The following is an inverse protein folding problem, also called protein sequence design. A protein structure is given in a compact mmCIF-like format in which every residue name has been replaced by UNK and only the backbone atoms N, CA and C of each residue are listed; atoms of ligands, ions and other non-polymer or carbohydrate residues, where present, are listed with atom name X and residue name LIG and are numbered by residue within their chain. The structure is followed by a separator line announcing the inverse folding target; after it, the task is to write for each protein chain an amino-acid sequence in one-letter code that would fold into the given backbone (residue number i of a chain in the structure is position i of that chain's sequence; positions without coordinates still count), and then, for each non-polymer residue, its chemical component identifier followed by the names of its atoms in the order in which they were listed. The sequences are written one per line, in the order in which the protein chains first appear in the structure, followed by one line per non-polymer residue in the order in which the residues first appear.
data_IF_429046933687
#
_entry.id   IF_429046933687
#
_cell.length_a   1.000
_cell.length_b   1.000
_cell.length_c   1.000
_cell.angle_alpha   90.00
_cell.angle_beta   90.00
_cell.angle_gamma   90.00
#
_symmetry.space_group_name_H-M   'P 1'
#
loop_
_entity.id
_entity.type
_entity.pdbx_description
1 polymer ?
#
# COMPACT_ATOMS: atom_id res chain seq x y z
N UNK A 1 4.95 -11.70 -6.78
CA UNK A 1 4.65 -10.15 -6.28
C UNK A 1 4.44 -9.63 -4.97
N UNK A 2 3.32 -10.26 -4.25
CA UNK A 2 3.01 -10.26 -3.21
C UNK A 2 3.86 -10.57 -2.27
N UNK A 3 5.08 -11.53 -2.16
CA UNK A 3 6.18 -12.19 -1.72
C UNK A 3 7.49 -11.13 -1.60
N UNK A 4 7.33 -10.63 -2.79
CA UNK A 4 8.76 -9.96 -3.27
C UNK A 4 8.75 -8.80 -2.07
N UNK A 5 7.09 -8.11 -2.63
CA UNK A 5 6.62 -6.49 -1.55
C UNK A 5 6.97 -7.12 0.01
N UNK A 6 6.68 -8.13 0.34
CA UNK A 6 6.35 -8.62 1.66
C UNK A 6 7.67 -8.84 2.43
N UNK A 7 9.24 -8.91 1.80
CA UNK A 7 10.38 -8.98 2.44
C UNK A 7 10.89 -7.28 2.15
N UNK A 8 10.53 -7.03 1.34
CA UNK A 8 11.31 -5.44 1.50
C UNK A 8 10.49 -4.36 2.23
N UNK A 9 8.77 -4.37 2.35
CA UNK A 9 8.60 -3.75 3.12
C UNK A 9 8.52 -3.44 4.52
N UNK A 10 8.56 -1.85 5.10
CA UNK A 10 9.15 -1.74 6.68
C UNK A 10 7.47 -1.72 7.59
N UNK A 11 6.60 -0.76 6.50
CA UNK A 11 5.11 -0.47 6.74
C UNK A 11 4.32 -0.57 5.62
N UNK A 12 2.95 -1.26 6.21
CA UNK A 12 2.09 -2.09 5.55
C UNK A 12 0.56 -1.38 5.84
N UNK A 13 0.35 -0.38 4.70
CA UNK A 13 -1.40 0.08 5.36
C UNK A 13 -2.10 -1.18 4.82
N UNK A 14 -3.16 -1.58 5.66
CA UNK A 14 -3.68 -2.52 5.54
C UNK A 14 -5.32 -2.31 5.22
N UNK A 15 -5.88 -2.02 3.52
CA UNK A 15 -7.12 -1.32 3.36
C UNK A 15 -8.22 -2.72 3.82
N UNK A 16 -9.19 -2.21 4.40
CA UNK A 16 -10.43 -2.64 5.10
C UNK A 16 -11.12 -2.07 4.34
N UNK A 17 -12.32 -2.97 3.54
CA UNK A 17 -13.60 -2.31 3.44
C UNK A 17 -14.62 -2.61 4.60
N UNK A 18 -15.30 -1.39 5.30
CA UNK A 18 -16.06 -1.54 5.97
C UNK A 18 -17.61 -2.68 5.40
N UNK A 19 -17.87 -2.14 4.24
CA UNK A 19 -19.41 -3.18 3.64
C UNK A 19 -19.12 -3.88 3.30
N UNK A 20 -17.98 -4.34 3.10
CA UNK A 20 -17.60 -6.49 2.19
C UNK A 20 -17.12 -6.96 3.62
N UNK A 21 -16.22 -6.30 4.18
CA UNK A 21 -15.40 -6.82 5.74
C UNK A 21 -13.72 -7.41 4.99
N UNK A 22 -13.24 -8.28 5.64
CA UNK A 22 -12.01 -8.86 5.08
C UNK A 22 -12.37 -9.90 4.01
N UNK A 23 -11.50 -9.34 3.04
CA UNK A 23 -11.29 -10.27 2.21
C UNK A 23 -10.37 -11.24 1.96
N UNK A 24 -10.35 -12.45 1.49
CA UNK A 24 -9.37 -13.62 1.16
C UNK A 24 -7.91 -13.52 1.22
N UNK A 25 -7.81 -12.44 0.02
CA UNK A 25 -6.48 -11.99 0.09
C UNK A 25 -5.64 -11.29 1.00
N UNK A 26 -6.30 -10.72 1.91
CA UNK A 26 -5.90 -9.60 2.86
C UNK A 26 -5.33 -10.54 3.62
N UNK A 27 -6.10 -12.03 4.00
CA UNK A 27 -5.57 -13.12 4.77
C UNK A 27 -4.38 -13.91 4.41
N UNK A 28 -4.58 -14.36 2.88
CA UNK A 28 -3.26 -14.84 2.69
C UNK A 28 -1.67 -13.77 2.54
N UNK A 29 -1.94 -12.60 2.30
CA UNK A 29 -0.94 -11.17 2.75
C UNK A 29 -0.48 -11.31 4.07
N UNK A 30 -1.40 -11.85 5.02
CA UNK A 30 -0.87 -11.68 6.17
C UNK A 30 0.11 -12.69 6.82
N UNK A 31 -0.67 -14.12 5.91
CA UNK A 31 0.60 -15.52 6.18
C UNK A 31 1.72 -15.45 5.85
N UNK A 32 2.12 -14.53 4.35
CA UNK A 32 3.42 -14.50 3.84
C UNK A 32 4.16 -13.49 5.01
N UNK A 33 3.43 -12.52 5.53
CA UNK A 33 4.38 -11.88 6.79
C UNK A 33 4.48 -12.72 7.78
N UNK A 34 4.11 -13.66 8.10
CA UNK A 34 4.23 -14.49 9.22
C UNK A 34 5.57 -15.02 9.32
N UNK A 35 5.28 -15.82 7.77
CA UNK A 35 6.87 -16.18 7.40
C UNK A 35 8.25 -15.47 7.23
N UNK A 36 7.87 -14.20 6.49
CA UNK A 36 9.10 -13.66 6.20
C UNK A 36 9.54 -12.47 6.88
N UNK A 37 8.26 -12.48 8.57
CA UNK A 37 9.08 -11.30 9.57
C UNK A 37 7.77 -10.57 9.63
N UNK A 38 7.20 -10.40 10.50
CA UNK A 38 6.18 -9.56 10.50
C UNK A 38 6.47 -7.70 10.83
N UNK A 39 6.13 -6.95 9.03
CA UNK A 39 6.72 -5.86 9.95
C UNK A 39 5.51 -4.55 10.39
N UNK A 40 5.15 -4.01 10.65
CA UNK A 40 4.64 -2.79 11.02
C UNK A 40 3.07 -2.83 10.31
N UNK A 41 2.02 -3.31 10.66
CA UNK A 41 0.80 -3.23 9.96
C UNK A 41 0.38 -1.71 10.50
N UNK A 42 -0.77 -1.16 9.60
CA UNK A 42 -1.55 0.16 10.00
C UNK A 42 -2.72 -0.60 9.25
N UNK A 43 -3.93 -0.64 9.88
CA UNK A 43 -5.51 -1.09 9.26
C UNK A 43 -6.11 0.32 8.95
N UNK A 44 -6.75 0.69 7.87
CA UNK A 44 -7.60 1.58 7.32
C UNK A 44 -8.70 1.25 7.28
N UNK A 45 -10.28 1.35 7.89
CA UNK A 45 -11.27 0.83 7.25
C UNK A 45 -11.65 2.13 6.04
N UNK A 46 -12.44 1.52 5.30
CA UNK A 46 -13.33 2.69 4.71
C UNK A 46 -14.61 2.28 4.26
N UNK A 47 -15.53 3.21 3.22
CA UNK A 47 -16.54 2.95 3.18
C UNK A 47 -17.59 3.22 4.56
N UNK A 48 -16.97 3.88 5.49
CA UNK A 48 -17.92 3.64 6.64
C UNK A 48 -19.01 5.01 6.18
N UNK A 49 -19.12 5.66 5.20
CA UNK A 49 -20.77 6.14 4.41
C UNK A 49 -22.02 5.12 4.07
N UNK A 50 -21.39 4.10 3.86
CA UNK A 50 -22.39 2.85 2.85
C UNK A 50 -23.52 2.47 4.47
N UNK A 51 -22.96 2.97 5.28
CA UNK A 51 -23.81 2.27 6.56
C UNK A 51 -25.03 3.58 6.69
N UNK A 52 -26.37 3.24 6.71
CA UNK A 52 -27.78 4.03 6.58
C UNK A 52 -28.06 3.80 8.14
N UNK A 53 -27.19 3.07 8.93
CA UNK A 53 -27.85 2.81 10.57
C UNK A 53 -26.66 2.88 11.34
N UNK A 54 -26.41 3.68 11.95
CA UNK A 54 -25.27 3.95 13.15
C UNK A 54 -25.56 3.33 14.29
N UNK A 55 -26.42 2.18 14.49
CA UNK A 55 -26.32 0.97 15.61
C UNK A 55 -25.35 -0.31 14.77
N UNK A 56 -26.16 -0.42 13.68
CA UNK A 56 -25.29 -1.43 12.67
C UNK A 56 -23.55 -0.84 12.39
N UNK A 57 -23.57 0.26 11.87
CA UNK A 57 -22.05 0.83 12.08
C UNK A 57 -21.11 0.53 13.55
N UNK A 58 -21.52 0.91 14.63
CA UNK A 58 -20.74 0.61 15.66
C UNK A 58 -20.23 -0.96 15.92
N UNK A 59 -21.23 -1.78 15.75
CA UNK A 59 -21.21 -3.45 15.52
C UNK A 59 -20.11 -3.98 14.75
N UNK A 60 -20.13 -3.36 13.21
CA UNK A 60 -19.47 -3.97 12.48
C UNK A 60 -17.90 -3.40 12.56
N UNK A 61 -17.97 -1.99 13.13
CA UNK A 61 -16.54 -1.33 13.81
C UNK A 61 -16.19 -2.32 14.98
N UNK A 62 -16.74 -2.84 15.70
CA UNK A 62 -16.25 -3.49 16.89
C UNK A 62 -15.63 -4.98 16.61
N UNK A 63 -16.54 -5.84 15.33
CA UNK A 63 -16.24 -6.56 15.19
C UNK A 63 -15.20 -6.69 14.45
N UNK A 64 -15.19 -5.60 13.21
CA UNK A 64 -13.77 -5.44 12.13
C UNK A 64 -12.28 -5.12 12.98
N UNK A 65 -12.28 -4.17 14.22
CA UNK A 65 -11.81 -4.00 14.97
C UNK A 65 -11.38 -5.20 15.50
N UNK A 66 -12.11 -6.27 16.27
CA UNK A 66 -11.35 -7.39 16.95
C UNK A 66 -10.89 -7.96 15.58
N UNK A 67 -11.33 -8.46 14.69
CA UNK A 67 -10.55 -9.71 14.29
C UNK A 67 -9.67 -8.90 13.72
N UNK A 68 -9.82 -7.83 13.83
CA UNK A 68 -8.09 -7.03 12.80
C UNK A 68 -6.95 -7.23 13.92
N UNK A 69 -7.60 -7.33 15.23
CA UNK A 69 -6.63 -7.50 16.37
C UNK A 69 -6.06 -8.80 16.79
N UNK A 70 -7.30 -9.77 16.08
CA UNK A 70 -6.53 -11.61 16.51
C UNK A 70 -5.99 -11.49 15.66
N UNK A 71 -5.84 -11.56 13.94
CA UNK A 71 -4.67 -11.70 12.85
C UNK A 71 -3.66 -11.07 12.42
N UNK A 72 -3.72 -9.53 13.43
CA UNK A 72 -2.38 -8.80 13.15
C UNK A 72 -0.92 -8.66 14.40
N UNK A 73 -1.51 -7.99 15.18
CA UNK A 73 -1.64 -8.03 16.38
C UNK A 73 -2.21 -7.52 17.54
N UNK A 74 -2.34 -7.59 18.99
CA UNK A 74 -3.12 -7.08 19.91
C UNK A 74 -2.70 -5.31 20.07
N UNK A 75 -2.81 -4.62 19.49
CA UNK A 75 -2.18 -2.83 19.58
C UNK A 75 -2.37 -2.56 18.17
N UNK A 76 -2.58 -3.61 17.44
CA UNK A 76 -2.16 -2.10 16.04
C UNK A 76 -3.09 -1.10 15.37
N UNK A 77 -2.84 -0.28 15.14
CA UNK A 77 -3.34 0.63 14.99
C UNK A 77 -4.32 0.66 13.91
N UNK A 78 -6.28 1.32 13.90
CA UNK A 78 -6.98 1.13 12.66
C UNK A 78 -7.18 2.60 12.34
N UNK A 79 -7.12 3.09 11.41
CA UNK A 79 -8.23 4.70 11.17
C UNK A 79 -8.99 3.86 10.46
N UNK A 80 -9.94 5.35 10.39
CA UNK A 80 -11.29 5.36 9.65
C UNK A 80 -11.20 6.33 9.11
N UNK A 81 -11.38 6.18 7.86
CA UNK A 81 -12.08 6.93 6.81
C UNK A 81 -13.52 6.66 6.68
N UNK A 82 -13.87 8.08 6.83
CA UNK A 82 -15.79 8.50 6.84
C UNK A 82 -16.60 8.70 5.47
N UNK A 83 -15.06 8.42 4.33
CA UNK A 83 -15.66 8.28 2.91
C UNK A 83 -15.00 9.46 2.22
N UNK A 84 -15.82 9.80 1.09
CA UNK A 84 -15.29 10.27 -0.20
C UNK A 84 -16.26 11.86 -0.52
N UNK A 85 -16.62 12.46 -0.10
CA UNK A 85 -17.59 13.54 -0.97
C UNK A 85 -16.94 14.83 -1.52
N UNK A 86 -15.91 14.65 -2.13
CA UNK A 86 -15.31 14.76 -3.41
C UNK A 86 -14.58 14.29 -4.37
N UNK A 87 -14.56 12.91 -4.42
CA UNK A 87 -13.57 12.03 -4.75
C UNK A 87 -11.92 11.93 -4.33
N UNK A 88 -11.86 12.61 -2.92
CA UNK A 88 -11.02 12.59 -2.47
C UNK A 88 -11.34 12.40 -0.53
N UNK A 89 -10.19 11.62 0.14
CA UNK A 89 -10.85 11.35 1.78
C UNK A 89 -10.42 12.76 2.00
N UNK A 90 -11.05 12.66 3.27
CA UNK A 90 -11.12 14.03 4.00
C UNK A 90 -9.92 14.41 4.90
N UNK A 91 -9.82 15.57 4.43
CA UNK A 91 -7.62 15.65 4.63
C UNK A 91 -7.58 15.95 5.92
N UNK A 92 -8.44 16.16 7.22
CA UNK A 92 -8.19 15.97 8.26
C UNK A 92 -7.72 14.37 8.89
N UNK A 93 -8.18 13.60 8.20
CA UNK A 93 -7.99 11.96 8.67
C UNK A 93 -6.37 11.73 7.71
N UNK A 94 -6.41 12.11 6.57
CA UNK A 94 -5.20 11.60 5.97
C UNK A 94 -4.26 12.24 6.82
N UNK A 95 -4.05 13.68 7.20
CA UNK A 95 -3.36 14.26 8.22
C UNK A 95 -3.07 13.94 9.49
N UNK A 96 -4.22 13.15 10.04
CA UNK A 96 -3.69 12.39 11.18
C UNK A 96 -3.16 11.12 10.51
N UNK A 97 -3.18 10.11 9.72
CA UNK A 97 -2.78 8.90 9.43
C UNK A 97 -0.88 9.55 8.48
N UNK A 98 -1.11 10.37 8.21
CA UNK A 98 0.39 10.99 7.68
C UNK A 98 1.02 11.40 8.80
N UNK A 99 0.52 11.87 9.58
CA UNK A 99 1.12 12.27 11.02
C UNK A 99 2.27 11.28 11.92
N UNK A 100 0.95 9.93 12.09
CA UNK A 100 1.58 8.52 12.24
C UNK A 100 2.88 7.94 11.26
N UNK A 101 2.22 8.13 10.31
CA UNK A 101 3.21 7.55 9.16
C UNK A 101 4.57 8.19 9.39
N UNK A 102 4.95 9.48 9.86
CA UNK A 102 5.81 10.05 10.36
C UNK A 102 6.96 9.92 11.28
N UNK A 103 5.78 9.55 12.28
CA UNK A 103 6.58 9.31 13.81
C UNK A 103 6.82 7.92 14.04
N UNK A 104 6.72 7.01 12.90
CA UNK A 104 6.76 5.53 13.36
C UNK A 104 8.73 5.10 13.31
N UNK A 105 8.72 4.88 14.12
CA UNK A 105 9.70 3.61 14.29
C UNK A 105 9.65 2.62 13.53
N UNK A 106 10.75 1.99 12.75
CA UNK A 106 10.87 1.14 12.59
C UNK A 106 11.80 -0.46 12.83
N UNK A 107 11.64 -1.61 13.02
CA UNK A 107 12.12 -2.54 13.20
C UNK A 107 13.11 -3.13 12.46
N UNK A 108 13.93 -3.17 11.94
CA UNK A 108 15.24 -4.18 10.87
C UNK A 108 14.70 -5.50 11.09
N UNK A 109 13.95 -6.23 9.78
CA UNK A 109 13.69 -7.57 9.67
C UNK A 109 14.98 -7.92 9.43
N UNK A 110 15.37 -9.11 10.17
CA UNK A 110 16.25 -10.25 9.47
C UNK A 110 16.48 -10.59 8.00
N UNK A 111 16.07 -10.83 7.09
CA UNK A 111 16.27 -10.87 5.89
C UNK A 111 16.63 -9.33 5.68
N UNK A 112 15.89 -8.33 6.08
CA UNK A 112 16.71 -6.86 5.37
C UNK A 112 17.89 -6.66 6.09
N UNK A 113 18.42 -7.29 6.94
CA UNK A 113 19.53 -6.98 7.42
C UNK A 113 20.96 -7.71 6.54
N UNK A 114 20.06 -9.06 6.45
CA UNK A 114 21.02 -10.29 6.03
C UNK A 114 21.44 -10.13 4.84
N UNK A 115 20.36 -9.49 3.61
CA UNK A 115 20.23 -9.33 2.04
C UNK A 115 19.94 -8.16 1.57
N UNK A 116 21.66 -7.94 0.61
CA UNK A 116 21.10 -6.27 0.53
C UNK A 116 20.08 -5.99 -0.75
N UNK A 117 19.19 -5.31 -0.72
CA UNK A 117 18.37 -5.48 -1.65
C UNK A 117 17.82 -3.59 -2.00
N UNK A 118 17.82 -3.49 -3.38
CA UNK A 118 16.80 -2.09 -3.73
C UNK A 118 15.80 -2.22 -4.22
N UNK A 119 14.74 -1.31 -4.14
CA UNK A 119 13.72 -0.88 -4.79
C UNK A 119 14.44 -0.13 -6.15
N UNK A 120 14.13 -0.20 -6.92
CA UNK A 120 14.25 0.57 -8.84
C UNK A 120 12.71 1.33 -8.64
N UNK A 121 12.83 2.29 -8.44
CA UNK A 121 11.74 3.59 -8.84
C UNK A 121 11.49 3.65 -10.60
N UNK A 122 13.11 4.02 -10.60
CA UNK A 122 12.55 4.13 -12.67
C UNK A 122 13.39 3.34 -13.52
N UNK A 123 12.49 2.62 -13.90
CA UNK A 123 13.32 1.61 -15.32
C UNK A 123 13.09 2.59 -16.19
N UNK A 124 14.59 2.62 -16.67
CA UNK A 124 15.00 2.99 -18.28
C UNK A 124 15.10 2.45 -19.25
N UNK A 125 14.83 1.48 -20.54
CA UNK A 125 15.25 0.61 -20.90
C UNK A 125 16.06 2.17 -22.28
N UNK A 126 17.38 1.17 -22.40
CA UNK A 126 18.44 2.07 -23.37
C UNK A 126 18.77 1.21 -24.08
N UNK A 127 18.46 0.94 -25.98
CA UNK A 127 18.60 0.61 -26.74
C UNK A 127 20.37 0.21 -27.19
N UNK A 128 21.28 0.06 -27.38
CA UNK A 128 22.53 -0.30 -27.60
C UNK A 128 22.72 0.84 -28.83
N UNK A 129 23.59 1.34 -28.29
CA UNK A 129 23.31 2.56 -29.29
C UNK A 129 23.71 2.18 -31.21
N UNK A 130 23.73 1.34 -31.29
CA UNK A 130 23.77 0.48 -32.95
C UNK A 130 22.66 0.84 -33.19
N UNK A 131 21.42 0.68 -32.46
CA UNK A 131 20.21 0.65 -32.98
C UNK A 131 19.48 1.93 -33.34
N UNK A 132 19.93 2.92 -32.69
CA UNK A 132 19.23 4.19 -32.51
C UNK A 132 19.85 4.98 -33.81
N UNK A 133 20.99 4.58 -34.52
CA UNK A 133 21.18 4.90 -35.76
C UNK A 133 20.61 4.10 -37.23
N UNK A 134 19.70 3.21 -37.26
CA UNK A 134 18.83 2.69 -38.12
C UNK A 134 17.42 3.30 -38.15
N UNK A 135 17.39 3.54 -37.15
CA UNK A 135 15.58 4.29 -36.78
C UNK A 135 15.50 6.11 -37.30
N UNK A 136 16.71 6.70 -37.68
CA UNK A 136 16.56 7.85 -38.39
C UNK A 136 16.27 7.91 -39.73
N UNK A 137 14.98 8.31 -40.00
CA UNK A 137 14.71 8.46 -41.60
C UNK A 137 15.46 9.32 -42.42
N UNK A 138 16.31 9.40 -43.85
CA UNK A 138 16.99 10.10 -44.56
C UNK A 138 16.47 11.49 -44.68
N UNK A 139 17.22 12.36 -43.42
CA UNK A 139 17.01 14.10 -44.60
C UNK A 139 16.56 14.29 -45.64
N UNK A 140 15.48 14.66 -46.59
CA UNK A 140 15.63 14.68 -47.42
C UNK A 140 16.72 16.17 -47.85
N UNK A 141 17.31 16.00 -48.97
CA UNK A 141 18.30 16.90 -49.47
C UNK A 141 17.73 18.66 -49.28
N UNK A 142 18.43 19.55 -49.01
CA UNK A 142 17.68 20.77 -49.32
C UNK A 142 18.02 21.44 -50.54
N UNK A 143 16.84 21.88 -51.73
CA UNK A 143 17.19 22.15 -52.65
C UNK A 143 17.90 23.35 -53.05
N UNK A 144 18.36 23.70 -53.43
CA UNK A 144 19.18 24.86 -53.20
C UNK A 144 18.05 25.57 -54.25
N UNK A 145 17.58 27.11 -54.02
CA UNK A 145 16.68 27.60 -54.33
C UNK A 145 17.48 28.56 -55.81
#
# INVERSE_FOLDING_TARGET
MMVDLAKAADVVLMLIDASFGFEMETFEFLNIFQVHGFPKIMGVLTHLDSFKHNKKLKKTKKQLKHSFWTEVSRGAKLFYLSGMPHGEYQNHEIHNLGRFITVMKFRPLTWQTSHPYILADRTRWSPPMSWSRVSSPPTPPLMPR
#
